data_IF_697381703429
#
_entry.id   IF_697381703429
#
_cell.length_a   1.000
_cell.length_b   1.000
_cell.length_c   1.000
_cell.angle_alpha   90.00
_cell.angle_beta   90.00
_cell.angle_gamma   90.00
#
_symmetry.space_group_name_H-M   'P 1'
#
loop_
_entity.id
_entity.type
_entity.pdbx_description
1 polymer ?
#
# COMPACT_ATOMS: atom_id res chain seq x y z
N UNK A 1 -0.97 -8.28 0.37
CA UNK A 1 -0.62 -6.63 -0.73
C UNK A 1 -1.08 -6.80 -2.14
N UNK A 2 0.52 -7.51 -2.75
CA UNK A 2 0.91 -7.62 -4.06
C UNK A 2 -0.79 -8.14 -4.95
N UNK A 3 -1.69 -8.84 -4.06
CA UNK A 3 -2.71 -9.38 -5.02
C UNK A 3 -3.74 -8.43 -4.95
N UNK A 4 -3.91 -7.56 -3.75
CA UNK A 4 -4.30 -6.62 -3.83
C UNK A 4 -4.55 -4.95 -4.71
N UNK A 5 -3.08 -4.83 -4.73
CA UNK A 5 -2.42 -4.09 -5.98
C UNK A 5 -2.53 -4.30 -7.19
N UNK A 6 -2.93 -5.49 -7.40
CA UNK A 6 -3.11 -6.02 -9.00
C UNK A 6 -4.98 -5.52 -8.81
N UNK A 7 -5.50 -6.25 -7.89
CA UNK A 7 -7.11 -6.43 -7.93
C UNK A 7 -7.77 -5.09 -8.32
N UNK A 8 -7.25 -3.93 -7.47
CA UNK A 8 -7.94 -2.32 -7.35
C UNK A 8 -7.62 -2.13 -8.15
N UNK A 9 -6.33 -2.70 -9.11
CA UNK A 9 -5.88 -1.95 -10.81
C UNK A 9 -7.31 -1.74 -12.06
N UNK A 10 -8.38 -2.61 -11.89
CA UNK A 10 -9.38 -3.29 -12.43
C UNK A 10 -10.36 -2.66 -12.20
N UNK A 11 -10.21 -2.15 -10.62
CA UNK A 11 -12.15 -1.68 -9.73
C UNK A 11 -12.10 -0.44 -9.49
N UNK A 12 -12.93 -0.12 -8.59
CA UNK A 12 -13.60 1.79 -8.68
C UNK A 12 -13.88 1.95 -7.46
N UNK A 13 -14.06 3.48 -7.27
CA UNK A 13 -14.50 3.37 -5.61
C UNK A 13 -15.78 2.81 -5.13
N UNK A 14 -16.62 2.31 -5.83
CA UNK A 14 -17.58 1.68 -5.40
C UNK A 14 -17.26 -0.06 -4.55
N UNK A 15 -16.15 -0.12 -5.46
CA UNK A 15 -16.13 -1.58 -5.23
C UNK A 15 -15.11 -1.52 -3.78
N UNK A 16 -14.24 0.02 -3.86
CA UNK A 16 -13.61 0.14 -2.68
C UNK A 16 -14.39 0.59 -1.65
N UNK A 17 -15.23 1.56 -1.38
CA UNK A 17 -16.43 1.66 -0.58
C UNK A 17 -17.46 0.49 -0.07
N UNK A 18 -17.53 -0.49 -0.74
CA UNK A 18 -18.20 -2.18 -0.48
C UNK A 18 -16.83 -2.73 0.31
N UNK A 19 -15.64 -3.10 -0.05
CA UNK A 19 -14.67 -3.17 0.24
C UNK A 19 -14.15 -3.11 2.40
N UNK A 20 -13.98 -1.54 1.78
CA UNK A 20 -13.31 -1.36 2.51
C UNK A 20 -14.03 -0.57 3.99
N UNK A 21 -14.95 -0.01 3.50
CA UNK A 21 -16.36 0.27 3.90
C UNK A 21 -17.42 -0.14 4.79
N UNK A 22 -17.30 -1.56 4.15
CA UNK A 22 -18.76 -2.16 4.13
C UNK A 22 -20.17 -1.26 3.40
N UNK A 23 -19.87 -0.24 2.52
CA UNK A 23 -20.78 0.16 2.18
C UNK A 23 -21.54 -0.08 0.94
N UNK A 24 -22.90 -0.49 0.65
CA UNK A 24 -23.31 -0.75 -0.63
C UNK A 24 -23.43 -2.29 -1.14
N UNK A 25 -23.19 -2.89 -1.99
CA UNK A 25 -23.60 -4.19 -2.09
C UNK A 25 -22.04 -5.13 -1.55
N UNK A 26 -22.46 -6.20 -0.95
CA UNK A 26 -21.30 -6.54 -0.02
C UNK A 26 -20.44 -7.47 -1.04
N UNK A 27 -18.69 -7.10 -0.96
CA UNK A 27 -17.75 -8.06 -1.67
C UNK A 27 -18.07 -9.53 -1.02
N UNK A 28 -18.06 -10.47 -1.82
CA UNK A 28 -17.61 -11.54 -1.64
C UNK A 28 -16.52 -12.40 -1.64
N UNK A 29 -15.41 -11.89 -1.37
CA UNK A 29 -13.67 -12.24 -1.52
C UNK A 29 -13.59 -13.67 -1.96
N UNK A 30 -14.41 -14.57 -1.60
CA UNK A 30 -14.01 -16.09 -1.93
C UNK A 30 -14.50 -16.20 -3.67
N UNK A 31 -15.02 -15.48 -3.97
CA UNK A 31 -16.00 -15.17 -5.47
C UNK A 31 -15.31 -14.17 -6.30
N UNK A 32 -15.08 -13.03 -5.66
CA UNK A 32 -14.29 -11.71 -6.24
C UNK A 32 -13.83 -12.14 -8.18
N UNK A 33 -14.15 -11.61 -8.98
CA UNK A 33 -13.24 -11.17 -10.09
C UNK A 33 -12.11 -10.55 -10.19
N UNK A 34 -12.09 -9.71 -9.60
CA UNK A 34 -11.02 -8.86 -9.82
C UNK A 34 -9.93 -9.49 -8.66
N UNK A 35 -10.03 -10.19 -7.63
CA UNK A 35 -9.16 -11.21 -6.44
C UNK A 35 -8.72 -12.02 -7.41
N UNK A 36 -9.85 -12.58 -7.97
CA UNK A 36 -9.20 -13.80 -9.13
C UNK A 36 -8.59 -13.46 -9.96
N UNK A 37 -8.49 -12.83 -10.75
CA UNK A 37 -7.90 -12.11 -11.69
C UNK A 37 -6.36 -11.83 -11.24
N UNK A 38 -6.11 -11.11 -9.99
CA UNK A 38 -5.28 -10.64 -9.50
C UNK A 38 -4.22 -11.86 -9.43
N UNK A 39 -4.74 -12.83 -8.46
CA UNK A 39 -4.04 -13.82 -7.89
C UNK A 39 -3.27 -14.61 -9.00
N UNK A 40 -4.07 -15.17 -10.30
CA UNK A 40 -3.89 -15.56 -11.35
C UNK A 40 -2.73 -14.81 -12.29
N UNK A 41 -2.75 -13.74 -12.41
CA UNK A 41 -1.71 -12.30 -13.04
C UNK A 41 -0.67 -13.06 -12.08
N UNK A 42 -0.47 -12.79 -10.84
CA UNK A 42 0.61 -13.04 -9.98
C UNK A 42 1.45 -14.29 -10.26
N UNK A 43 0.33 -15.57 -10.42
CA UNK A 43 1.42 -16.35 -11.06
C UNK A 43 1.52 -16.46 -12.10
N UNK A 44 0.82 -15.74 -13.50
CA UNK A 44 1.80 -15.75 -14.52
C UNK A 44 2.97 -14.80 -14.47
N UNK A 45 3.20 -14.24 -14.03
CA UNK A 45 4.41 -13.36 -13.29
C UNK A 45 5.63 -14.52 -13.06
N UNK A 46 5.14 -15.20 -11.95
CA UNK A 46 6.02 -16.39 -11.44
C UNK A 46 6.54 -17.03 -12.58
N UNK A 47 5.51 -18.00 -13.62
CA UNK A 47 6.02 -18.72 -14.80
C UNK A 47 6.58 -17.54 -15.73
N UNK A 48 6.37 -16.44 -15.72
CA UNK A 48 7.21 -15.81 -16.64
C UNK A 48 8.58 -15.56 -16.61
N UNK A 49 9.06 -15.83 -15.05
CA UNK A 49 10.41 -15.21 -14.64
C UNK A 49 10.87 -13.87 -14.14
N UNK A 50 9.46 -13.17 -13.57
CA UNK A 50 9.20 -11.95 -12.92
C UNK A 50 9.68 -12.19 -12.00
N UNK A 51 9.49 -13.03 -10.70
CA UNK A 51 10.27 -13.38 -9.90
C UNK A 51 11.46 -13.70 -9.44
N UNK A 52 12.20 -14.12 -8.98
CA UNK A 52 13.02 -14.74 -8.43
C UNK A 52 12.52 -16.29 -8.13
N UNK A 53 13.52 -17.46 -8.28
CA UNK A 53 12.86 -18.80 -8.28
C UNK A 53 12.79 -18.98 -6.62
N UNK A 54 12.80 -18.42 -5.62
CA UNK A 54 13.20 -18.47 -4.18
C UNK A 54 11.88 -17.34 -3.54
N UNK A 55 10.83 -16.44 -4.77
CA UNK A 55 10.46 -15.65 -4.17
C UNK A 55 9.26 -15.81 -3.06
N UNK A 56 8.83 -17.28 -2.65
CA UNK A 56 7.88 -17.36 -1.22
C UNK A 56 9.04 -17.19 -0.61
N UNK A 57 10.44 -17.30 -0.17
CA UNK A 57 10.80 -17.49 1.35
C UNK A 57 11.73 -15.87 1.43
N UNK A 58 11.25 -14.93 0.00
CA UNK A 58 11.92 -13.52 0.70
C UNK A 58 11.05 -12.73 0.94
N UNK A 59 11.45 -11.96 2.20
CA UNK A 59 11.03 -11.11 2.68
C UNK A 59 10.86 -9.73 1.73
N UNK A 60 10.00 -8.97 2.68
CA UNK A 60 10.11 -7.87 2.30
C UNK A 60 11.64 -6.84 1.93
N UNK A 61 11.51 -6.80 3.38
CA UNK A 61 13.35 -5.67 3.42
C UNK A 61 14.18 -6.59 2.25
N UNK A 62 14.64 -8.09 2.70
CA UNK A 62 15.25 -8.71 1.82
C UNK A 62 15.33 -7.96 0.04
N UNK A 63 13.95 -8.14 -0.43
CA UNK A 63 13.38 -7.34 -1.78
C UNK A 63 13.80 -5.89 -1.92
N UNK A 64 13.60 -5.53 -1.04
CA UNK A 64 14.08 -3.95 -0.99
C UNK A 64 15.74 -3.76 -0.88
N UNK A 65 16.15 -4.51 0.04
CA UNK A 65 17.82 -4.65 -0.63
C UNK A 65 18.76 -5.18 -1.49
N UNK A 66 17.82 -6.02 -2.43
CA UNK A 66 18.13 -6.50 -3.59
C UNK A 66 17.72 -5.60 -5.04
N UNK A 67 16.59 -4.64 -5.11
CA UNK A 67 16.68 -3.60 -5.43
C UNK A 67 17.80 -2.53 -4.97
N UNK A 68 17.74 -1.99 -3.86
CA UNK A 68 19.06 -0.99 -3.61
C UNK A 68 20.39 -1.59 -4.13
N UNK A 69 20.62 -3.31 -3.87
CA UNK A 69 22.24 -3.32 -4.56
C UNK A 69 22.01 -3.87 -6.09
N UNK A 70 21.35 -3.20 -7.16
CA UNK A 70 21.05 -2.98 -8.20
C UNK A 70 20.61 -4.92 -8.87
N UNK A 71 19.92 -5.72 -7.82
CA UNK A 71 20.02 -7.00 -8.25
C UNK A 71 18.60 -7.28 -8.81
N UNK A 72 17.44 -5.81 -8.53
CA UNK A 72 16.36 -6.25 -8.96
C UNK A 72 16.15 -4.99 -10.31
N UNK A 73 15.50 -5.29 -11.31
CA UNK A 73 14.68 -3.89 -11.81
C UNK A 73 13.43 -3.01 -11.10
N UNK A 74 12.78 -4.11 -10.74
CA UNK A 74 11.66 -2.74 -9.88
C UNK A 74 11.67 -3.81 -8.60
N UNK A 75 10.84 -3.03 -7.61
CA UNK A 75 10.25 -3.41 -6.61
C UNK A 75 9.01 -2.77 -6.05
N UNK A 76 7.76 -3.73 -5.92
CA UNK A 76 6.56 -2.74 -5.50
C UNK A 76 7.14 -2.53 -3.89
N UNK A 77 6.68 -0.78 -3.50
CA UNK A 77 6.88 -0.69 -1.99
C UNK A 77 6.36 0.82 -1.87
N UNK A 78 6.35 1.24 -0.81
CA UNK A 78 5.64 2.68 -0.22
C UNK A 78 6.61 3.79 -0.28
N UNK A 79 5.75 5.22 0.16
CA UNK A 79 6.52 6.02 -0.08
C UNK A 79 7.59 6.29 1.70
N UNK A 80 7.59 5.43 2.49
CA UNK A 80 8.14 5.09 3.91
C UNK A 80 9.85 4.38 3.28
N UNK A 81 9.61 4.30 2.10
CA UNK A 81 11.43 3.65 1.40
C UNK A 81 12.38 4.95 1.37
N UNK A 82 11.38 6.23 0.94
CA UNK A 82 12.06 6.99 0.36
C UNK A 82 13.29 6.94 1.05
N UNK A 83 13.36 7.69 1.91
CA UNK A 83 14.69 7.70 2.86
C UNK A 83 15.69 6.59 2.97
N UNK A 84 15.34 5.79 2.88
CA UNK A 84 16.78 4.05 2.72
C UNK A 84 17.41 4.06 1.18
N UNK A 85 16.31 4.35 0.12
CA UNK A 85 16.38 4.58 -1.40
C UNK A 85 17.61 5.37 -1.65
N UNK A 86 16.93 6.82 -1.22
CA UNK A 86 18.25 8.23 -1.02
C UNK A 86 19.58 7.47 -0.55
N UNK A 87 19.69 6.88 0.47
CA UNK A 87 20.78 6.36 1.09
C UNK A 87 21.70 5.29 0.41
N UNK A 88 20.76 4.54 -0.03
CA UNK A 88 21.98 3.11 -0.31
C UNK A 88 21.44 2.88 -1.81
N UNK A 89 21.01 3.51 -2.45
CA UNK A 89 20.72 3.51 -4.17
C UNK A 89 21.60 4.64 -4.72
N UNK A 90 22.93 3.86 -4.84
CA UNK A 90 24.33 5.20 -5.16
C UNK A 90 24.80 4.50 -6.33
N UNK A 91 24.10 3.26 -6.85
CA UNK A 91 25.19 2.80 -8.47
C UNK A 91 24.11 2.75 -9.60
N UNK A 92 23.33 3.56 -9.48
CA UNK A 92 21.97 3.99 -11.00
C UNK A 92 21.22 5.09 -10.26
N UNK A 93 20.53 5.24 -11.10
CA UNK A 93 19.39 6.28 -11.33
C UNK A 93 18.15 5.53 -11.19
N UNK A 94 16.94 6.01 -10.10
CA UNK A 94 15.47 5.24 -9.92
C UNK A 94 14.53 6.14 -10.26
N UNK A 95 13.46 5.55 -10.71
CA UNK A 95 12.36 6.27 -10.86
C UNK A 95 10.90 5.82 -9.87
N UNK A 96 10.25 6.69 -9.54
CA UNK A 96 8.54 5.93 -8.97
C UNK A 96 7.08 6.26 -9.94
N UNK A 97 6.59 5.32 -9.96
CA UNK A 97 5.50 5.53 -10.69
C UNK A 97 4.25 4.41 -10.20
N UNK A 98 2.89 5.07 -10.41
CA UNK A 98 1.61 4.33 -10.06
C UNK A 98 1.70 3.14 -10.69
N UNK A 99 1.14 1.67 -9.96
CA UNK A 99 0.82 0.47 -10.88
C UNK A 99 -0.16 1.01 -11.45
N UNK A 100 -0.23 0.17 -12.86
CA UNK A 100 -0.76 0.63 -13.59
C UNK A 100 -2.36 0.04 -13.84
N UNK A 101 -3.05 0.86 -14.00
CA UNK A 101 -4.32 0.65 -13.53
C UNK A 101 -5.08 1.91 -13.10
N UNK A 102 -6.41 1.46 -12.53
CA UNK A 102 -7.99 2.43 -12.29
C UNK A 102 -7.31 3.06 -10.53
N UNK A 103 -7.05 2.31 -10.15
CA UNK A 103 -6.39 2.42 -8.55
C UNK A 103 -5.66 2.21 -8.32
N UNK A 104 -5.04 2.94 -7.10
CA UNK A 104 -3.56 2.30 -6.48
C UNK A 104 -3.50 2.27 -5.16
N UNK A 105 -2.78 1.20 -4.31
CA UNK A 105 -2.48 1.05 -2.91
C UNK A 105 -2.06 2.52 -2.35
N UNK A 106 -2.88 2.75 -1.33
CA UNK A 106 -2.48 3.56 -0.57
C UNK A 106 -3.58 4.80 0.41
N UNK A 107 -3.05 5.36 1.27
CA UNK A 107 -3.93 6.33 1.94
C UNK A 107 -3.30 7.89 2.46
N UNK A 108 -4.28 8.18 3.56
CA UNK A 108 -3.49 9.60 3.81
C UNK A 108 -2.64 9.66 5.13
N UNK A 109 -1.73 8.36 4.95
CA UNK A 109 -0.71 7.73 6.33
C UNK A 109 -1.36 7.62 7.77
N UNK A 110 -0.27 8.02 8.45
CA UNK A 110 -0.61 8.14 9.93
C UNK A 110 -1.68 8.91 10.60
N UNK A 111 -2.67 8.66 11.22
CA UNK A 111 -3.49 9.29 11.85
C UNK A 111 -3.28 9.40 13.02
N UNK A 112 -3.12 10.62 13.20
CA UNK A 112 -3.05 11.21 14.97
C UNK A 112 -4.55 11.58 15.65
N UNK A 113 -5.01 10.73 16.45
CA UNK A 113 -5.94 11.22 17.08
C UNK A 113 -5.66 11.31 18.72
N UNK A 114 -7.00 12.09 18.94
CA UNK A 114 -7.29 12.91 20.49
C UNK A 114 -8.37 11.82 21.04
N UNK A 115 -7.86 11.10 22.35
CA UNK A 115 -8.76 10.11 22.65
C UNK A 115 -10.20 11.19 23.60
N UNK A 116 -11.44 10.42 23.25
CA UNK A 116 -12.27 11.71 23.94
C UNK A 116 -12.21 11.36 25.36
N UNK A 117 -11.21 10.80 26.33
CA UNK A 117 -11.04 10.77 27.54
C UNK A 117 -9.75 11.29 28.17
N UNK A 118 -8.83 11.53 26.86
CA UNK A 118 -8.09 12.62 27.49
C UNK A 118 -8.21 13.73 28.23
N UNK A 119 -7.59 14.11 28.86
CA UNK A 119 -6.89 15.01 30.92
C UNK A 119 -6.68 16.36 29.63
N UNK A 120 -6.05 16.00 28.40
CA UNK A 120 -4.65 17.22 28.10
C UNK A 120 -5.39 17.39 26.52
N UNK A 121 -6.73 17.73 26.10
CA UNK A 121 -7.28 17.75 24.68
C UNK A 121 -6.98 18.82 24.10
N UNK A 122 -6.78 19.99 24.83
CA UNK A 122 -6.55 21.42 23.89
C UNK A 122 -5.01 21.49 23.85
N UNK A 123 -3.79 20.52 24.51
CA UNK A 123 -2.28 20.43 24.35
C UNK A 123 -2.06 19.21 23.08
N UNK A 124 -3.28 18.12 23.33
CA UNK A 124 -3.04 17.58 21.72
C UNK A 124 -3.78 18.15 20.62
N UNK A 125 -4.56 18.94 20.30
CA UNK A 125 -4.73 19.79 19.49
C UNK A 125 -3.37 20.37 19.38
N UNK A 126 -3.38 21.32 20.04
CA UNK A 126 -2.27 21.96 19.61
C UNK A 126 -0.43 21.41 18.91
N UNK A 127 -0.59 20.37 19.68
CA UNK A 127 0.69 19.07 18.65
C UNK A 127 0.49 18.83 17.39
N UNK A 128 -0.91 18.09 16.96
CA UNK A 128 -1.39 18.45 16.14
C UNK A 128 -1.09 18.89 14.94
N UNK A 129 -1.24 20.13 15.18
CA UNK A 129 -1.58 21.55 15.13
C UNK A 129 -0.18 22.05 14.26
N UNK A 130 0.77 22.07 15.65
CA UNK A 130 2.25 22.07 15.63
C UNK A 130 2.76 21.10 14.15
N UNK A 131 2.76 19.90 14.50
CA UNK A 131 3.21 19.02 13.09
C UNK A 131 2.49 18.78 11.99
N UNK A 132 1.36 19.73 11.56
CA UNK A 132 -0.08 19.76 10.66
C UNK A 132 0.88 21.38 10.52
N UNK A 133 1.68 22.18 10.94
CA UNK A 133 1.90 23.49 10.67
C UNK A 133 3.00 23.27 8.93
N UNK A 134 3.05 24.05 7.96
CA UNK A 134 3.76 24.21 6.89
C UNK A 134 5.19 24.12 6.97
N UNK A 135 5.90 24.91 8.34
CA UNK A 135 7.14 24.45 8.77
C UNK A 135 7.42 22.93 9.07
N UNK A 136 6.81 22.59 9.65
CA UNK A 136 6.51 20.47 9.89
C UNK A 136 6.50 19.73 8.66
N UNK A 137 5.52 20.27 8.24
CA UNK A 137 5.23 19.67 6.59
C UNK A 137 6.21 19.60 5.75
N UNK A 138 6.84 21.47 5.67
CA UNK A 138 8.41 21.17 4.52
C UNK A 138 9.14 20.69 5.61
N UNK A 139 9.72 20.65 6.23
CA UNK A 139 10.89 19.66 7.37
C UNK A 139 10.70 18.35 6.62
N UNK A 140 9.26 17.67 7.06
CA UNK A 140 8.79 16.30 6.80
C UNK A 140 8.87 15.80 5.11
N UNK A 141 9.09 16.53 4.29
CA UNK A 141 8.97 16.32 3.03
C UNK A 141 10.42 16.85 2.95
N UNK A 142 11.16 17.50 3.14
CA UNK A 142 12.46 17.26 3.33
C UNK A 142 13.47 16.09 3.67
N UNK A 143 13.02 15.60 4.72
CA UNK A 143 13.59 14.17 5.88
C UNK A 143 13.40 13.18 4.56
N UNK A 144 12.54 13.03 3.55
CA UNK A 144 11.82 12.00 2.71
C UNK A 144 11.23 11.56 3.09
N UNK A 145 9.93 11.82 4.06
CA UNK A 145 8.52 11.76 4.29
C UNK A 145 7.31 12.25 3.24
N UNK A 146 6.56 11.88 3.51
CA UNK A 146 5.37 12.24 2.24
C UNK A 146 4.25 13.51 2.78
N UNK A 147 4.37 14.94 2.89
CA UNK A 147 3.68 15.81 3.49
C UNK A 147 2.67 16.14 3.09
N UNK A 148 1.69 16.16 4.02
CA UNK A 148 0.60 16.54 3.39
C UNK A 148 -0.58 18.20 2.93
N UNK A 149 0.58 18.93 4.16
CA UNK A 149 0.42 20.56 3.89
C UNK A 149 1.90 21.30 3.55
N UNK A 150 2.72 20.49 2.95
CA UNK A 150 4.34 21.10 2.52
C UNK A 150 3.71 22.12 1.43
N UNK A 151 4.46 23.46 1.46
CA UNK A 151 4.65 24.02 0.16
C UNK A 151 5.93 23.20 -0.95
N UNK A 152 5.07 22.87 -1.89
CA UNK A 152 5.78 22.02 -3.24
C UNK A 152 6.87 22.21 -3.13
N UNK A 153 6.70 23.87 -3.76
CA UNK A 153 8.38 24.80 -3.97
C UNK A 153 9.21 24.76 -3.10
N UNK A 154 9.12 24.29 -1.73
CA UNK A 154 9.90 24.31 -0.30
C UNK A 154 10.09 22.78 -0.40
N UNK A 155 10.23 21.86 -1.04
CA UNK A 155 10.71 20.38 -1.01
C UNK A 155 11.83 20.29 -2.03
N UNK A 156 12.74 20.26 -1.53
CA UNK A 156 14.33 19.83 -2.29
C UNK A 156 14.75 18.61 -2.31
N UNK A 157 13.61 17.64 -1.38
CA UNK A 157 14.59 16.25 -1.27
C UNK A 157 14.01 15.47 -2.73
N UNK A 158 14.68 15.03 -3.74
CA UNK A 158 14.77 14.72 -4.82
C UNK A 158 14.07 13.23 -4.46
N UNK A 159 14.11 12.34 -3.65
CA UNK A 159 13.32 11.13 -3.13
C UNK A 159 11.82 11.51 -3.17
N UNK A 160 11.30 12.24 -2.25
CA UNK A 160 9.82 12.93 -1.81
C UNK A 160 9.66 13.51 -3.20
N UNK A 161 10.17 14.16 -4.05
CA UNK A 161 10.06 14.61 -5.25
C UNK A 161 9.63 13.54 -6.07
N UNK A 162 9.99 12.67 -5.94
CA UNK A 162 9.64 11.31 -7.14
C UNK A 162 8.49 10.90 -6.33
N UNK A 163 7.71 10.79 -5.66
CA UNK A 163 6.69 10.59 -5.14
C UNK A 163 5.89 11.06 -4.61
N UNK A 164 6.14 12.60 -4.66
CA UNK A 164 4.59 13.24 -4.33
C UNK A 164 3.75 13.59 -5.42
N UNK A 165 4.57 13.72 -7.04
CA UNK A 165 3.99 13.57 -8.42
C UNK A 165 3.25 12.36 -8.50
N UNK A 166 3.60 11.32 -8.22
CA UNK A 166 2.30 10.48 -8.51
C UNK A 166 1.29 10.48 -7.38
N UNK A 167 1.68 10.15 -6.37
CA UNK A 167 1.20 10.36 -5.01
C UNK A 167 -0.58 11.68 -5.78
N UNK A 168 0.03 13.26 -5.74
CA UNK A 168 -0.58 13.88 -6.34
C UNK A 168 -1.59 13.67 -7.02
N UNK A 169 -0.98 12.68 -8.58
CA UNK A 169 -2.04 12.23 -9.44
C UNK A 169 -2.88 11.08 -8.95
N UNK A 170 -2.57 10.21 -8.48
CA UNK A 170 -3.53 9.29 -7.33
C UNK A 170 -4.60 10.22 -6.97
N UNK A 171 -4.61 11.25 -5.97
CA UNK A 171 -5.12 11.98 -4.93
C UNK A 171 -5.82 12.47 -5.71
N UNK A 172 -5.74 13.46 -7.40
CA UNK A 172 -6.34 14.36 -7.81
C UNK A 172 -7.43 12.73 -8.61
N UNK A 173 -7.57 12.54 -9.17
CA UNK A 173 -7.99 10.86 -9.89
C UNK A 173 -9.01 10.43 -8.99
N UNK A 174 -8.93 10.59 -7.79
CA UNK A 174 -9.65 10.29 -6.60
C UNK A 174 -9.27 7.98 -6.40
N UNK A 175 -8.16 8.33 -6.25
CA UNK A 175 -7.56 6.66 -7.54
C UNK A 175 -6.96 6.34 -5.76
N UNK A 176 -7.25 6.59 -4.58
CA UNK A 176 -6.48 5.59 -3.67
C UNK A 176 -7.74 4.53 -3.02
N UNK A 177 -6.58 3.47 -2.85
CA UNK A 177 -8.07 2.54 -2.54
C UNK A 177 -7.90 1.62 -1.07
N UNK A 178 -7.03 2.24 -0.32
CA UNK A 178 -6.84 1.86 1.42
C UNK A 178 -5.59 0.66 1.08
N UNK A 179 -5.40 0.17 2.52
CA UNK A 179 -4.59 -1.33 2.69
C UNK A 179 -5.76 -2.27 2.52
N UNK A 180 -5.52 -3.64 2.06
CA UNK A 180 -6.06 -4.72 1.86
C UNK A 180 -6.16 -4.95 3.36
N UNK A 181 -5.39 -5.31 4.50
CA UNK A 181 -5.87 -5.57 5.92
C UNK A 181 -6.53 -4.69 6.63
N UNK A 182 -7.08 -3.79 6.61
CA UNK A 182 -7.64 -2.82 7.31
C UNK A 182 -9.49 -3.08 7.46
N UNK A 183 -9.80 -3.41 6.30
CA UNK A 183 -11.40 -3.61 6.64
C UNK A 183 -11.52 -4.93 8.08
N UNK A 184 -10.52 -5.86 8.11
CA UNK A 184 -10.83 -6.32 9.21
C UNK A 184 -9.70 -6.91 10.40
N UNK A 185 -9.90 -6.69 11.47
CA UNK A 185 -9.10 -7.30 12.32
C UNK A 185 -8.16 -8.46 11.93
N UNK A 186 -6.49 -8.34 12.29
CA UNK A 186 -6.01 -9.58 12.13
C UNK A 186 -5.71 -9.85 10.43
N UNK A 187 -6.69 -9.70 9.44
CA UNK A 187 -5.85 -9.69 8.14
C UNK A 187 -5.08 -9.87 7.27
N UNK A 188 -3.76 -9.00 7.89
CA UNK A 188 -2.90 -8.95 7.61
C UNK A 188 -2.15 -10.47 7.58
N UNK A 189 -1.83 -11.34 8.77
CA UNK A 189 -1.62 -12.29 8.95
C UNK A 189 -1.95 -13.34 8.10
N UNK A 190 -3.55 -13.25 7.79
CA UNK A 190 -3.77 -14.15 6.70
C UNK A 190 -3.64 -13.83 5.46
N UNK A 191 -3.76 -12.80 5.03
CA UNK A 191 -2.95 -12.29 3.47
C UNK A 191 -1.55 -12.30 3.43
N UNK A 192 -0.84 -12.55 4.18
CA UNK A 192 0.41 -12.17 4.01
C UNK A 192 1.38 -14.26 3.89
N UNK A 193 0.37 -15.18 5.13
CA UNK A 193 0.74 -16.73 4.62
C UNK A 193 -0.24 -17.39 3.55
N UNK A 194 -1.58 -16.99 3.44
CA UNK A 194 -1.77 -17.19 2.25
C UNK A 194 -1.59 -16.98 0.81
N UNK A 195 -0.96 -15.70 0.61
CA UNK A 195 0.05 -14.75 -0.87
C UNK A 195 1.34 -15.76 -0.53
N UNK A 196 1.86 -16.13 0.71
CA UNK A 196 3.11 -16.80 0.31
C UNK A 196 2.59 -18.62 0.04
N UNK A 197 1.90 -18.94 0.16
CA UNK A 197 1.15 -20.07 -0.04
C UNK A 197 0.45 -20.23 -2.07
N UNK A 198 0.47 -19.30 -1.53
CA UNK A 198 -0.15 -19.24 -3.48
C UNK A 198 0.91 -18.90 -4.41
N UNK A 199 2.13 -18.37 -3.85
CA UNK A 199 3.27 -18.41 -4.65
C UNK A 199 3.54 -19.83 -4.57
N UNK A 200 3.86 -20.69 -3.74
CA UNK A 200 4.59 -21.53 -3.24
C UNK A 200 3.85 -22.97 -4.35
N UNK A 201 2.15 -22.63 -3.85
CA UNK A 201 1.14 -24.12 -4.55
C UNK A 201 0.81 -23.75 -6.19
N UNK A 202 0.70 -22.44 -6.13
CA UNK A 202 -0.23 -22.47 -7.23
C UNK A 202 -1.57 -22.38 -7.36
N UNK A 203 -2.10 -22.39 -6.23
CA UNK A 203 -3.49 -22.89 -5.75
C UNK A 203 -4.45 -21.21 -5.49
N UNK A 204 -4.92 -20.79 -6.95
CA UNK A 204 -5.43 -19.29 -6.66
C UNK A 204 -7.01 -19.79 -5.78
N UNK A 205 -7.63 -21.00 -6.05
CA UNK A 205 -9.03 -21.07 -5.64
C UNK A 205 -8.97 -21.23 -4.20
N UNK A 206 -7.57 -22.08 -3.52
CA UNK A 206 -7.53 -22.05 -1.93
C UNK A 206 -7.21 -20.63 -1.28
N UNK A 207 -6.46 -19.74 -2.06
CA UNK A 207 -5.96 -18.35 -1.64
C UNK A 207 -7.55 -17.96 -1.18
N UNK A 208 -8.41 -18.30 -2.62
CA UNK A 208 -9.31 -16.65 -2.70
C UNK A 208 -10.34 -17.66 -1.27
N UNK A 209 -10.36 -19.02 -1.47
CA UNK A 209 -11.08 -19.46 0.21
C UNK A 209 -10.73 -19.18 1.15
N UNK A 210 -8.99 -19.07 1.46
CA UNK A 210 -8.72 -18.64 3.15
C UNK A 210 -8.51 -17.23 3.15
N UNK A 211 -8.33 -16.19 2.62
CA UNK A 211 -8.49 -15.28 2.25
C UNK A 211 -9.88 -14.25 2.67
N UNK A 212 -10.69 -14.95 1.71
CA UNK A 212 -12.11 -14.50 1.33
C UNK A 212 -12.83 -14.81 2.28
N UNK A 213 -12.25 -16.36 3.38
CA UNK A 213 -13.17 -16.65 4.24
C UNK A 213 -13.22 -15.61 5.37
N UNK A 214 -12.37 -15.82 5.62
CA UNK A 214 -11.51 -14.34 7.01
C UNK A 214 -11.97 -13.24 6.63
N UNK A 215 -11.81 -12.85 5.80
CA UNK A 215 -12.29 -11.29 4.91
C UNK A 215 -14.40 -11.13 5.22
N UNK A 216 -14.91 -12.61 4.69
CA UNK A 216 -16.41 -12.56 4.79
C UNK A 216 -16.80 -12.27 6.17
N UNK A 217 -16.19 -12.95 7.26
CA UNK A 217 -16.32 -13.44 8.77
C UNK A 217 -16.24 -12.65 9.35
N UNK A 218 -15.37 -10.99 9.42
CA UNK A 218 -14.70 -11.16 9.70
C UNK A 218 -15.36 -9.62 9.72
N UNK A 219 -16.75 -9.30 8.46
CA UNK A 219 -17.22 -7.94 8.43
C UNK A 219 -18.32 -7.98 9.33
N UNK A 220 -18.45 -6.80 9.64
CA UNK A 220 -19.80 -6.35 10.84
C UNK A 220 -20.85 -7.09 10.18
N UNK A 221 -22.02 -7.61 10.94
CA UNK A 221 -23.03 -7.86 10.77
C UNK A 221 -23.99 -7.28 10.24
N UNK A 222 -24.77 -6.83 8.89
CA UNK A 222 -25.63 -6.28 8.80
C UNK A 222 -27.01 -6.09 9.69
#
# INVERSE_FOLDING_TARGET
HNVYALAVSRANQTWINSFQLFKGKAVDATTDANIKWAAQTLLKWKTAGYFQPNVSGVSPDDAVAEFQAGKAAMVIGGSWLDGSMQTKVSTFSYGKFLLPGTLTVGSAGNLLVIPSRSKNKDLAAEFINLVLSKKYQNYLGNAGGLPLFADAEAIANPASILTATPFGVAVKKNALAMYPDWPVPGYYDILLSNGTALLSSGDVDAYMKATGSFYNSGRPKA
#
